data_IF_426483944306
#
_entry.id   IF_426483944306
#
_cell.length_a   1.000
_cell.length_b   1.000
_cell.length_c   1.000
_cell.angle_alpha   90.00
_cell.angle_beta   90.00
_cell.angle_gamma   90.00
#
_symmetry.space_group_name_H-M   'P 1'
#
loop_
_entity.id
_entity.type
_entity.pdbx_description
1 polymer ?
#
# COMPACT_ATOMS: atom_id res chain seq x y z
N UNK A 1 -17.13 5.07 -35.54
CA UNK A 1 -17.66 5.32 -34.32
C UNK A 1 -17.08 4.77 -33.19
N UNK A 2 -16.11 5.26 -32.25
CA UNK A 2 -16.28 5.10 -30.66
C UNK A 2 -17.31 4.63 -30.02
N UNK A 3 -16.57 3.70 -29.74
CA UNK A 3 -17.78 2.96 -28.54
C UNK A 3 -16.97 3.29 -27.25
N UNK A 4 -17.71 4.45 -26.52
CA UNK A 4 -17.30 4.27 -25.54
C UNK A 4 -17.67 2.96 -24.36
N UNK A 5 -16.42 2.50 -23.66
CA UNK A 5 -16.81 1.51 -22.36
C UNK A 5 -17.30 2.11 -21.58
N UNK A 6 -18.84 1.20 -21.47
CA UNK A 6 -19.31 1.57 -20.17
C UNK A 6 -18.36 1.64 -19.21
N UNK A 7 -18.28 2.95 -18.14
CA UNK A 7 -17.63 3.49 -16.96
C UNK A 7 -17.90 2.09 -16.42
N UNK A 8 -17.69 1.12 -15.67
CA UNK A 8 -17.96 0.23 -14.45
C UNK A 8 -18.61 1.10 -12.96
N UNK A 9 -18.80 0.90 -12.44
CA UNK A 9 -19.49 1.49 -10.84
C UNK A 9 -18.10 2.34 -10.97
N UNK A 10 -18.19 3.89 -10.76
CA UNK A 10 -16.96 4.44 -10.15
C UNK A 10 -17.06 4.16 -9.24
N UNK A 11 -15.33 3.89 -8.65
CA UNK A 11 -14.96 3.45 -7.27
C UNK A 11 -14.94 4.73 -6.53
N UNK A 12 -14.89 4.83 -5.04
CA UNK A 12 -14.37 6.05 -4.58
C UNK A 12 -13.68 6.93 -5.13
N UNK A 13 -14.27 7.99 -4.76
CA UNK A 13 -13.75 9.24 -5.40
C UNK A 13 -11.94 9.46 -5.29
N UNK A 14 -11.54 9.21 -4.19
CA UNK A 14 -10.13 9.10 -4.10
C UNK A 14 -9.00 8.26 -4.98
N UNK A 15 -10.04 7.16 -5.40
CA UNK A 15 -9.47 6.46 -6.26
C UNK A 15 -9.27 6.62 -7.96
N UNK A 16 -10.65 7.57 -8.18
CA UNK A 16 -10.29 8.75 -9.58
C UNK A 16 -9.53 9.68 -9.77
N UNK A 17 -8.45 9.30 -10.68
CA UNK A 17 -7.09 10.06 -11.16
C UNK A 17 -7.94 11.44 -11.94
N UNK A 18 -8.90 11.19 -12.44
CA UNK A 18 -9.19 12.51 -12.82
C UNK A 18 -9.95 13.64 -12.35
N UNK A 19 -10.14 13.57 -10.86
CA UNK A 19 -10.90 14.27 -9.93
C UNK A 19 -9.38 15.09 -9.23
N UNK A 20 -9.23 15.86 -8.96
CA UNK A 20 -8.48 17.37 -8.30
C UNK A 20 -8.30 16.54 -6.98
N UNK A 21 -6.29 16.74 -7.04
CA UNK A 21 -6.17 16.16 -5.88
C UNK A 21 -6.57 16.46 -4.60
N UNK A 22 -6.82 17.56 -4.02
CA UNK A 22 -7.90 18.46 -2.56
C UNK A 22 -9.27 17.35 -2.41
N UNK A 23 -9.53 17.24 -3.46
CA UNK A 23 -10.85 16.43 -3.70
C UNK A 23 -10.28 14.93 -2.62
N UNK A 24 -9.60 14.65 -3.84
CA UNK A 24 -9.27 13.20 -3.31
C UNK A 24 -8.87 12.86 -1.79
N UNK A 25 -7.23 13.16 -1.36
CA UNK A 25 -7.35 13.69 0.19
C UNK A 25 -8.27 13.54 0.53
N UNK A 26 -9.74 14.50 0.80
CA UNK A 26 -10.39 15.42 1.70
C UNK A 26 -11.69 14.07 1.58
N UNK A 27 -11.77 13.20 0.51
CA UNK A 27 -12.61 11.88 0.41
C UNK A 27 -12.34 10.78 1.12
N UNK A 28 -10.62 10.63 1.25
CA UNK A 28 -9.94 9.66 1.18
C UNK A 28 -9.39 9.68 3.29
N UNK A 29 -9.26 10.53 3.31
CA UNK A 29 -9.03 11.04 4.97
C UNK A 29 -11.30 11.16 5.59
N UNK A 30 -11.68 11.20 5.15
CA UNK A 30 -13.29 11.08 5.47
C UNK A 30 -13.20 9.48 5.84
N UNK A 31 -12.92 8.99 4.75
CA UNK A 31 -13.37 7.18 4.80
C UNK A 31 -12.43 6.37 5.72
N UNK A 32 -11.20 7.34 6.24
CA UNK A 32 -10.28 6.82 7.27
C UNK A 32 -10.62 6.66 8.58
N UNK A 33 -10.47 5.23 9.16
CA UNK A 33 -10.74 5.55 10.42
C UNK A 33 -9.33 5.89 11.45
N UNK A 34 -9.11 6.51 13.16
CA UNK A 34 -7.92 7.09 13.70
C UNK A 34 -6.99 6.04 13.19
N UNK A 35 -7.31 4.74 13.63
CA UNK A 35 -6.68 3.58 13.63
C UNK A 35 -5.53 3.32 12.58
N UNK A 36 -6.30 3.59 11.29
CA UNK A 36 -5.42 3.88 9.66
C UNK A 36 -4.96 5.27 9.66
N UNK A 37 -5.36 6.10 10.19
CA UNK A 37 -4.63 7.38 9.92
C UNK A 37 -3.30 7.36 11.35
N UNK A 38 -3.52 6.87 11.62
CA UNK A 38 -2.16 6.34 13.06
C UNK A 38 -1.61 6.15 12.67
N UNK A 39 -1.63 4.80 11.52
CA UNK A 39 -0.96 3.93 10.91
C UNK A 39 0.13 4.42 9.63
N UNK A 40 -0.51 5.39 9.01
CA UNK A 40 0.05 6.36 7.71
C UNK A 40 1.19 6.88 8.26
N UNK A 41 1.44 7.55 9.85
CA UNK A 41 2.14 7.96 10.36
C UNK A 41 3.37 7.16 10.98
N UNK A 42 3.00 5.89 10.87
CA UNK A 42 4.00 4.99 11.40
C UNK A 42 4.89 4.56 10.10
N UNK A 43 6.42 3.60 10.46
CA UNK A 43 7.19 3.29 9.63
C UNK A 43 7.20 1.71 10.19
N UNK A 44 7.91 0.86 9.33
CA UNK A 44 7.91 -0.28 9.44
C UNK A 44 9.65 -0.49 8.70
N UNK A 45 9.97 -1.66 9.27
CA UNK A 45 11.61 -2.09 8.76
C UNK A 45 10.97 -3.72 7.55
N UNK A 46 11.82 -3.49 6.84
CA UNK A 46 11.38 -4.10 5.52
C UNK A 46 11.64 -5.45 6.26
N UNK A 47 12.17 -5.84 7.54
CA UNK A 47 12.63 -7.54 7.82
C UNK A 47 11.04 -7.34 9.08
N UNK A 48 10.44 -6.85 8.98
CA UNK A 48 9.46 -6.81 9.76
C UNK A 48 8.16 -7.44 8.82
N UNK A 49 8.40 -7.47 7.97
CA UNK A 49 7.07 -7.33 6.84
C UNK A 49 7.55 -8.66 5.78
N UNK A 50 9.02 -9.38 6.01
CA UNK A 50 9.10 -10.81 5.15
C UNK A 50 9.40 -11.84 5.76
N UNK A 51 9.33 -12.82 5.34
CA UNK A 51 10.14 -13.70 5.61
C UNK A 51 12.39 -13.80 5.37
N UNK A 52 12.85 -13.36 6.41
CA UNK A 52 14.09 -13.46 6.42
C UNK A 52 15.34 -14.45 6.06
N UNK A 53 14.90 -15.56 5.15
CA UNK A 53 15.34 -16.83 4.89
C UNK A 53 15.19 -16.56 3.11
N UNK A 54 13.85 -16.49 2.85
CA UNK A 54 13.37 -16.11 1.36
C UNK A 54 13.26 -14.90 0.79
N UNK A 55 13.33 -13.94 1.63
CA UNK A 55 13.20 -12.43 1.15
C UNK A 55 11.56 -12.46 0.68
N UNK A 56 10.95 -13.20 0.70
CA UNK A 56 9.42 -13.02 -0.06
C UNK A 56 8.56 -12.15 1.24
N UNK A 57 7.42 -11.60 0.68
CA UNK A 57 6.23 -10.83 1.90
C UNK A 57 5.88 -11.92 2.49
N UNK A 58 5.54 -11.80 4.03
CA UNK A 58 4.74 -12.47 4.87
C UNK A 58 3.62 -11.48 5.47
N UNK A 59 2.40 -12.39 4.59
CA UNK A 59 0.90 -12.01 4.80
C UNK A 59 1.00 -11.65 6.83
N UNK A 60 1.23 -12.58 7.27
CA UNK A 60 0.85 -12.96 8.43
C UNK A 60 1.83 -11.76 9.28
N UNK A 61 3.04 -11.61 9.10
CA UNK A 61 3.94 -10.88 9.73
C UNK A 61 3.30 -9.13 9.35
N UNK A 62 2.59 -8.57 7.96
CA UNK A 62 2.24 -7.21 7.80
C UNK A 62 0.73 -7.39 8.46
N UNK A 63 0.13 -8.41 8.81
CA UNK A 63 -1.25 -8.66 9.53
C UNK A 63 -0.82 -8.10 10.93
N UNK A 64 0.19 -9.01 11.84
CA UNK A 64 0.72 -9.02 13.03
C UNK A 64 1.09 -7.45 13.20
N UNK A 65 2.02 -7.22 12.50
CA UNK A 65 2.09 -5.49 12.17
C UNK A 65 0.86 -4.25 12.58
N UNK A 66 -0.02 -3.89 11.50
CA UNK A 66 -1.11 -3.32 11.08
C UNK A 66 -1.90 -4.05 10.45
N UNK A 67 -2.92 -4.46 10.74
CA UNK A 67 -4.30 -4.45 9.77
C UNK A 67 -4.34 -3.21 9.32
N UNK A 68 -4.02 -2.54 9.89
CA UNK A 68 -4.59 -0.67 9.31
C UNK A 68 -3.96 -0.04 8.52
N UNK A 69 -2.50 -0.57 7.76
CA UNK A 69 -1.67 -0.11 6.75
C UNK A 69 -0.78 -0.06 7.25
N UNK A 70 0.41 0.45 6.66
CA UNK A 70 1.88 1.24 6.93
C UNK A 70 1.78 2.42 6.08
N UNK A 71 2.77 3.58 6.74
CA UNK A 71 2.94 4.47 5.83
C UNK A 71 4.05 4.78 5.38
N UNK A 72 5.08 4.15 5.92
CA UNK A 72 6.44 4.13 4.94
C UNK A 72 7.00 2.75 5.52
N UNK A 73 7.96 2.31 4.49
CA UNK A 73 8.85 1.21 5.09
C UNK A 73 10.30 1.41 4.21
N UNK A 74 10.88 1.05 5.40
CA UNK A 74 12.21 1.76 5.21
C UNK A 74 13.44 0.31 5.11
N UNK A 75 14.50 0.97 4.32
CA UNK A 75 15.51 -0.17 3.97
C UNK A 75 15.19 -1.20 3.25
N UNK A 76 14.70 -1.22 2.46
CA UNK A 76 14.52 -2.33 1.52
C UNK A 76 15.90 -3.15 1.38
N UNK A 77 16.60 -2.45 0.58
CA UNK A 77 17.75 -2.92 0.47
C UNK A 77 19.31 -2.58 1.07
N UNK A 78 19.11 -1.50 1.52
CA UNK A 78 19.87 -0.91 2.84
C UNK A 78 20.36 -1.85 3.90
N UNK A 79 19.29 -2.59 4.40
CA UNK A 79 19.51 -3.51 5.45
C UNK A 79 19.51 -5.05 4.63
N UNK A 80 19.10 -5.20 3.64
CA UNK A 80 19.34 -6.76 3.01
C UNK A 80 20.65 -6.42 1.67
N UNK A 81 21.01 -7.63 1.46
CA UNK A 81 21.97 -7.74 0.62
C UNK A 81 21.01 -8.25 -1.10
N UNK A 82 19.98 -7.63 -1.25
CA UNK A 82 19.14 -7.52 -2.44
C UNK A 82 20.18 -6.62 -3.43
N UNK A 83 19.83 -6.80 -4.47
CA UNK A 83 20.32 -6.34 -5.67
C UNK A 83 19.07 -5.12 -5.93
N UNK A 84 19.35 -3.87 -6.80
CA UNK A 84 17.97 -3.05 -7.31
C UNK A 84 17.21 -3.82 -8.25
N UNK A 85 17.28 -4.95 -8.77
CA UNK A 85 16.06 -5.47 -9.32
C UNK A 85 15.36 -6.22 -8.32
N UNK A 86 15.92 -6.89 -7.24
CA UNK A 86 15.53 -7.48 -6.50
C UNK A 86 14.34 -6.86 -5.41
N UNK A 87 15.14 -6.03 -4.85
CA UNK A 87 14.96 -5.07 -3.94
C UNK A 87 13.44 -3.77 -4.53
N UNK A 88 13.22 -3.65 -6.17
CA UNK A 88 12.24 -3.18 -6.86
C UNK A 88 11.12 -4.03 -6.94
N UNK A 89 11.52 -5.73 -6.89
CA UNK A 89 10.37 -6.62 -7.05
C UNK A 89 9.73 -7.03 -5.13
N UNK A 90 10.60 -6.96 -4.47
CA UNK A 90 10.44 -6.53 -2.97
C UNK A 90 8.99 -5.87 -2.84
N UNK A 91 9.76 -4.60 -2.75
CA UNK A 91 8.43 -3.28 -2.65
C UNK A 91 7.55 -3.17 -3.72
N UNK A 92 7.59 -3.56 -4.98
CA UNK A 92 6.19 -3.52 -5.48
C UNK A 92 5.73 -5.21 -5.20
N UNK A 93 5.97 -5.70 -4.39
CA UNK A 93 5.10 -7.03 -3.75
C UNK A 93 4.41 -6.74 -2.18
N UNK A 94 5.01 -6.23 -1.74
CA UNK A 94 4.32 -5.21 -0.61
C UNK A 94 3.51 -4.22 -0.92
N UNK A 95 3.80 -3.33 -2.03
CA UNK A 95 2.79 -2.44 -2.47
C UNK A 95 1.45 -3.20 -2.71
N UNK A 96 1.70 -4.05 -3.76
CA UNK A 96 0.71 -5.02 -4.02
C UNK A 96 0.11 -5.36 -2.42
N UNK A 97 0.39 -6.12 -1.76
CA UNK A 97 -0.48 -6.58 -0.57
C UNK A 97 -0.96 -5.38 0.27
N UNK A 98 -0.32 -4.52 0.22
CA UNK A 98 -1.13 -3.15 1.17
C UNK A 98 -2.39 -3.01 -0.01
N UNK A 99 -2.64 -2.78 -1.33
CA UNK A 99 -3.36 -2.19 -2.04
C UNK A 99 -4.93 -3.83 -1.96
N UNK A 100 -3.95 -4.58 -1.56
CA UNK A 100 -5.16 -5.67 -2.62
C UNK A 100 -6.00 -6.24 -1.18
N UNK A 101 -5.07 -6.35 0.21
CA UNK A 101 -5.35 -6.85 1.39
C UNK A 101 -5.60 -5.92 2.24
N UNK A 102 -5.59 -4.37 2.40
CA UNK A 102 -5.51 -3.74 3.15
C UNK A 102 -7.56 -2.70 2.72
N UNK A 103 -8.17 -2.10 3.67
CA UNK A 103 -9.67 -2.23 3.69
C UNK A 103 -9.86 -0.69 2.26
N UNK A 104 -8.58 -0.10 2.65
CA UNK A 104 -9.00 1.26 1.73
C UNK A 104 -7.98 1.59 0.70
N UNK A 105 -6.80 0.04 0.13
CA UNK A 105 -5.98 -0.37 -0.39
C UNK A 105 -5.11 0.92 -0.64
N UNK A 106 -4.38 1.24 0.21
CA UNK A 106 -3.49 2.46 0.37
C UNK A 106 -2.23 1.92 0.31
N UNK A 107 -1.49 2.55 -0.89
CA UNK A 107 -0.26 1.75 -1.26
C UNK A 107 1.01 1.74 -0.24
#
# INVERSE_FOLDING_TARGET
MSTAKPSGPAGPPYRDPARPLNERVDDLLGQMTTAEKIAQLGAAWVFELIDVHSFEVSPDKIRSLSSSGIGQITRVSGASSLGSKDAAALANAIQRFLVEETRLGIP
#
